data_IF_424068144418
#
_entry.id   IF_424068144418
#
_cell.length_a   1.000
_cell.length_b   1.000
_cell.length_c   1.000
_cell.angle_alpha   90.00
_cell.angle_beta   90.00
_cell.angle_gamma   90.00
#
_symmetry.space_group_name_H-M   'P 1'
#
loop_
_entity.id
_entity.type
_entity.pdbx_description
1 polymer ?
#
# COMPACT_ATOMS: atom_id res chain seq x y z
N UNK A 1 -39.19 6.64 -47.19
CA UNK A 1 -39.00 6.49 -45.43
C UNK A 1 -37.56 5.40 -45.02
N UNK A 2 -37.77 4.38 -46.06
CA UNK A 2 -36.57 2.81 -45.43
C UNK A 2 -35.50 3.34 -45.87
N UNK A 3 -34.44 3.93 -46.63
CA UNK A 3 -33.69 4.07 -46.17
C UNK A 3 -33.29 4.49 -45.03
N UNK A 4 -33.69 5.56 -44.94
CA UNK A 4 -32.98 6.65 -43.73
C UNK A 4 -33.47 5.27 -42.24
N UNK A 5 -33.93 4.75 -42.02
CA UNK A 5 -34.20 3.79 -40.95
C UNK A 5 -33.11 2.81 -40.90
N UNK A 6 -32.69 2.12 -42.53
CA UNK A 6 -31.74 1.46 -42.64
C UNK A 6 -30.28 1.69 -42.27
N UNK A 7 -30.35 3.02 -42.90
CA UNK A 7 -28.80 3.81 -42.27
C UNK A 7 -28.56 4.22 -40.94
N UNK A 8 -29.96 4.19 -40.01
CA UNK A 8 -29.93 4.84 -38.60
C UNK A 8 -29.49 3.38 -37.61
N UNK A 9 -30.05 1.93 -38.28
CA UNK A 9 -29.97 0.99 -37.89
C UNK A 9 -28.33 0.48 -38.28
N UNK A 10 -27.68 0.56 -39.11
CA UNK A 10 -26.42 0.03 -39.61
C UNK A 10 -25.88 1.20 -38.41
N UNK A 11 -25.69 2.56 -39.04
CA UNK A 11 -25.22 3.40 -37.72
C UNK A 11 -24.77 3.07 -36.50
N UNK A 12 -26.17 2.71 -35.52
CA UNK A 12 -26.16 1.84 -34.25
C UNK A 12 -25.38 0.49 -34.15
N UNK A 13 -25.67 -0.39 -35.18
CA UNK A 13 -25.00 -1.45 -34.86
C UNK A 13 -23.43 -1.48 -34.80
N UNK A 14 -22.77 -0.30 -35.69
CA UNK A 14 -21.49 0.09 -35.52
C UNK A 14 -21.09 0.66 -34.52
N UNK A 15 -21.71 1.36 -34.16
CA UNK A 15 -21.42 1.79 -32.69
C UNK A 15 -21.33 1.17 -31.73
N UNK A 16 -22.68 0.06 -31.61
CA UNK A 16 -22.69 -1.03 -30.95
C UNK A 16 -21.26 -1.96 -30.67
N UNK A 17 -20.68 -2.08 -31.91
CA UNK A 17 -19.80 -2.94 -31.79
C UNK A 17 -18.65 -2.18 -31.95
N UNK A 18 -18.33 -1.19 -31.75
CA UNK A 18 -17.38 -0.28 -31.48
C UNK A 18 -17.25 0.19 -29.75
N UNK A 19 -17.84 0.15 -29.40
CA UNK A 19 -18.34 -0.18 -27.64
C UNK A 19 -18.14 -1.20 -27.23
N UNK A 20 -18.39 -2.25 -28.10
CA UNK A 20 -17.98 -3.60 -27.24
C UNK A 20 -16.21 -4.02 -27.89
N UNK A 21 -15.99 -3.61 -28.51
CA UNK A 21 -14.70 -3.65 -28.85
C UNK A 21 -13.58 -2.71 -28.01
N UNK A 22 -14.38 -1.39 -27.59
CA UNK A 22 -13.68 -0.77 -26.67
C UNK A 22 -13.64 -0.99 -25.67
N UNK A 23 -14.72 -1.78 -24.82
CA UNK A 23 -14.68 -2.70 -23.56
C UNK A 23 -14.11 -3.68 -23.01
N UNK A 24 -13.65 -4.56 -24.50
CA UNK A 24 -12.91 -5.31 -24.14
C UNK A 24 -11.55 -5.45 -24.12
N UNK A 25 -11.09 -4.50 -24.81
CA UNK A 25 -9.96 -3.47 -25.03
C UNK A 25 -9.22 -3.30 -23.78
N UNK A 26 -10.67 -2.87 -22.86
CA UNK A 26 -9.94 -2.35 -21.53
C UNK A 26 -9.90 -3.07 -20.77
N UNK A 27 -10.64 -4.09 -20.58
CA UNK A 27 -10.79 -5.24 -19.49
C UNK A 27 -9.29 -6.08 -19.59
N UNK A 28 -8.60 -6.56 -21.40
CA UNK A 28 -7.45 -6.75 -21.64
C UNK A 28 -6.28 -5.83 -20.82
N UNK A 29 -6.71 -4.66 -21.30
CA UNK A 29 -5.09 -3.71 -20.46
C UNK A 29 -5.52 -4.01 -18.71
N UNK A 30 -6.46 -4.38 -18.10
CA UNK A 30 -6.57 -4.14 -16.95
C UNK A 30 -6.18 -5.08 -16.53
N UNK A 31 -6.27 -6.83 -17.23
CA UNK A 31 -5.88 -7.85 -16.96
C UNK A 31 -4.13 -7.77 -16.99
N UNK A 32 -3.89 -7.44 -18.37
CA UNK A 32 -2.16 -7.72 -18.44
C UNK A 32 -1.63 -6.61 -17.22
N UNK A 33 -2.40 -5.04 -16.87
CA UNK A 33 -1.51 -4.60 -15.86
C UNK A 33 -1.78 -5.76 -14.59
N UNK A 34 -2.81 -6.10 -14.22
CA UNK A 34 -2.53 -6.79 -12.80
C UNK A 34 -1.74 -7.85 -12.79
N UNK A 35 -1.44 -8.92 -13.98
CA UNK A 35 -0.46 -9.98 -14.26
C UNK A 35 0.74 -9.15 -13.76
N UNK A 36 1.01 -8.07 -14.20
CA UNK A 36 2.57 -7.83 -14.04
C UNK A 36 2.76 -7.01 -12.79
N UNK A 37 1.66 -6.35 -12.20
CA UNK A 37 1.81 -6.51 -10.97
C UNK A 37 2.32 -7.18 -9.97
N UNK A 38 1.11 -8.26 -10.04
CA UNK A 38 1.13 -10.16 -9.78
C UNK A 38 2.64 -10.13 -9.59
N UNK A 39 3.28 -10.75 -11.00
CA UNK A 39 4.31 -11.31 -11.13
C UNK A 39 5.31 -9.92 -10.60
N UNK A 40 5.35 -8.89 -10.40
CA UNK A 40 6.09 -7.86 -9.45
C UNK A 40 6.14 -8.10 -8.74
N UNK A 41 4.94 -8.86 -7.20
CA UNK A 41 5.26 -8.75 -6.19
C UNK A 41 5.61 -9.66 -5.96
N UNK A 42 5.81 -11.54 -6.73
CA UNK A 42 6.64 -12.52 -6.19
C UNK A 42 7.76 -12.06 -6.47
N UNK A 43 8.58 -11.77 -7.34
CA UNK A 43 9.74 -10.73 -7.86
C UNK A 43 10.08 -10.45 -6.74
N UNK A 44 9.37 -9.55 -6.06
CA UNK A 44 9.93 -8.92 -4.58
C UNK A 44 9.99 -9.69 -3.64
N UNK A 45 9.01 -10.56 -3.53
CA UNK A 45 9.36 -11.58 -2.55
C UNK A 45 10.33 -12.64 -2.70
N UNK A 46 10.77 -12.85 -3.90
CA UNK A 46 12.22 -13.81 -4.08
C UNK A 46 13.14 -12.68 -4.00
N UNK A 47 13.28 -11.22 -3.86
CA UNK A 47 14.16 -10.40 -3.86
C UNK A 47 14.66 -10.25 -5.02
N UNK A 48 14.41 -10.35 -5.86
CA UNK A 48 14.60 -9.97 -7.33
C UNK A 48 13.98 -8.47 -7.56
N UNK A 49 14.53 -7.65 -6.81
CA UNK A 49 13.98 -6.27 -7.01
C UNK A 49 14.15 -5.38 -8.12
N UNK A 50 15.10 -5.45 -8.70
CA UNK A 50 15.41 -4.82 -10.09
C UNK A 50 14.58 -5.47 -11.06
N UNK A 51 13.75 -6.58 -11.10
CA UNK A 51 13.27 -6.65 -12.00
C UNK A 51 11.37 -7.03 -11.95
N UNK A 52 11.44 -6.72 -10.09
CA UNK A 52 9.91 -5.91 -10.20
C UNK A 52 9.78 -5.08 -10.43
N UNK A 53 10.87 -4.07 -10.02
CA UNK A 53 10.94 -2.51 -10.45
C UNK A 53 9.76 -2.80 -11.72
N UNK A 54 10.61 -3.14 -12.65
CA UNK A 54 10.51 -3.03 -14.24
C UNK A 54 8.94 -3.70 -14.36
N UNK A 55 8.28 -4.66 -13.97
CA UNK A 55 7.21 -5.13 -14.13
C UNK A 55 6.09 -3.90 -13.48
N UNK A 56 6.20 -3.63 -12.40
CA UNK A 56 5.38 -2.52 -11.61
C UNK A 56 5.29 -1.45 -12.56
N UNK A 57 6.31 -1.01 -12.99
CA UNK A 57 6.67 0.65 -14.25
C UNK A 57 5.73 0.21 -15.56
N UNK A 58 6.16 -0.99 -15.99
CA UNK A 58 5.02 -1.84 -16.87
C UNK A 58 3.57 -1.72 -16.55
N UNK A 59 3.59 -2.22 -15.68
CA UNK A 59 1.99 -2.31 -14.73
C UNK A 59 1.26 -0.53 -14.85
N UNK A 60 2.11 -0.05 -14.03
CA UNK A 60 1.75 1.40 -14.22
C UNK A 60 1.90 2.39 -15.84
N UNK A 61 2.71 2.03 -16.73
CA UNK A 61 2.39 2.86 -17.78
C UNK A 61 0.85 1.90 -18.45
N UNK A 62 0.58 0.54 -18.12
CA UNK A 62 -0.52 0.66 -18.61
C UNK A 62 -1.58 0.89 -18.14
N UNK A 63 -1.87 0.86 -16.60
CA UNK A 63 -2.94 1.42 -15.77
C UNK A 63 -2.47 1.90 -14.34
N UNK A 64 -2.05 3.18 -14.13
CA UNK A 64 -1.90 3.39 -12.61
C UNK A 64 -2.78 3.07 -12.03
N UNK A 65 -2.28 2.44 -10.94
CA UNK A 65 -2.91 2.21 -9.27
C UNK A 65 -2.64 2.23 -8.32
N UNK A 66 -3.66 2.56 -7.16
CA UNK A 66 -2.89 2.88 -5.69
C UNK A 66 -2.00 1.60 -5.13
N UNK A 67 -2.36 0.25 -5.52
CA UNK A 67 -1.47 -0.34 -5.22
C UNK A 67 -0.07 -0.87 -6.33
N UNK A 68 -0.03 -1.14 -7.46
CA UNK A 68 1.03 -0.93 -8.51
C UNK A 68 2.00 -0.05 -7.97
N UNK A 69 1.80 1.35 -7.73
CA UNK A 69 2.51 2.48 -6.75
C UNK A 69 2.89 2.12 -5.37
N UNK A 70 2.50 1.62 -4.65
CA UNK A 70 2.67 1.17 -3.25
C UNK A 70 3.23 -0.02 -3.09
N UNK A 71 3.45 -0.76 -3.70
CA UNK A 71 4.34 -2.01 -3.96
C UNK A 71 5.70 -1.72 -4.73
N UNK A 72 5.58 -0.37 -5.83
CA UNK A 72 6.35 0.02 -5.93
C UNK A 72 7.74 0.34 -5.08
N UNK A 73 6.79 1.41 -4.64
CA UNK A 73 7.74 1.93 -3.51
C UNK A 73 7.95 1.13 -2.34
N UNK A 74 7.41 -0.30 -1.86
CA UNK A 74 7.82 -0.99 -1.10
C UNK A 74 8.94 -1.82 -1.52
N UNK A 75 9.07 -2.05 -2.52
CA UNK A 75 10.06 -2.74 -3.62
C UNK A 75 11.24 -1.69 -3.48
N UNK A 76 11.87 -0.30 -3.47
CA UNK A 76 12.57 0.63 -3.63
C UNK A 76 13.03 0.37 -2.35
N UNK A 77 12.30 0.62 -0.95
CA UNK A 77 12.42 -0.05 0.20
C UNK A 77 13.30 -1.08 0.95
N UNK A 78 12.65 -1.93 0.50
CA UNK A 78 14.18 -3.21 0.57
C UNK A 78 15.21 -3.00 -0.18
N UNK A 79 15.34 -2.04 -0.96
CA UNK A 79 16.69 -1.41 -1.38
C UNK A 79 17.46 -0.48 -0.94
N UNK A 80 16.99 0.42 0.20
CA UNK A 80 16.84 1.01 0.98
C UNK A 80 16.68 2.78 0.38
N UNK A 81 16.30 2.56 -0.59
CA UNK A 81 15.94 3.67 -1.72
C UNK A 81 14.59 4.55 -1.08
N UNK A 82 14.87 4.87 0.39
CA UNK A 82 13.48 5.46 1.07
C UNK A 82 12.87 6.79 0.94
N UNK A 83 13.86 7.52 0.00
CA UNK A 83 13.00 8.57 -1.53
C UNK A 83 12.02 8.38 -2.17
N UNK A 84 13.17 7.34 -2.91
CA UNK A 84 11.66 7.00 -3.77
C UNK A 84 10.82 6.47 -3.61
N UNK A 85 10.76 5.43 -2.34
CA UNK A 85 9.78 4.89 -1.94
C UNK A 85 9.03 5.81 -1.48
N UNK A 86 8.75 6.82 -0.44
CA UNK A 86 7.76 8.09 -0.48
C UNK A 86 7.05 8.43 -1.76
N UNK A 87 8.02 8.57 -2.77
CA UNK A 87 7.65 9.31 -3.62
C UNK A 87 6.90 8.41 -4.38
N UNK A 88 6.87 7.43 -4.79
CA UNK A 88 5.87 6.57 -4.80
C UNK A 88 4.45 6.02 -4.24
N UNK A 89 4.51 5.93 -3.17
CA UNK A 89 3.70 5.93 -1.93
C UNK A 89 2.61 7.18 -2.31
N UNK A 90 3.25 8.42 -2.17
CA UNK A 90 2.62 9.84 -2.15
C UNK A 90 1.69 9.64 -3.61
N UNK A 91 2.11 9.23 -4.62
CA UNK A 91 1.39 8.70 -6.35
C UNK A 91 -0.01 7.88 -5.60
N UNK A 92 0.86 7.12 -4.47
CA UNK A 92 -0.25 5.85 -4.53
C UNK A 92 -1.87 6.36 -4.05
N UNK A 93 -1.38 7.29 -2.67
CA UNK A 93 -2.12 8.12 -2.26
C UNK A 93 -2.64 9.11 -3.23
N UNK A 94 -2.33 10.15 -3.80
CA UNK A 94 -3.30 11.36 -5.00
C UNK A 94 -4.31 9.88 -5.81
N UNK A 95 -3.83 8.77 -6.12
CA UNK A 95 -5.21 7.72 -6.71
C UNK A 95 -5.89 7.43 -6.02
N UNK A 96 -5.71 6.97 -4.55
CA UNK A 96 -6.82 7.11 -3.93
C UNK A 96 -6.29 7.05 -2.42
N UNK A 97 -6.83 8.23 -1.91
CA UNK A 97 -6.66 8.58 -0.54
C UNK A 97 -7.06 7.90 0.62
N UNK A 98 -8.30 7.15 0.71
CA UNK A 98 -8.84 6.59 1.35
C UNK A 98 -7.46 4.44 1.24
N UNK A 99 -6.71 4.57 0.58
CA UNK A 99 -5.74 3.31 0.81
C UNK A 99 -4.96 4.00 1.67
N UNK A 100 -5.26 2.79 2.92
CA UNK A 100 -4.40 3.02 4.06
C UNK A 100 -2.72 3.08 3.91
N UNK A 101 -2.49 1.75 3.20
CA UNK A 101 -1.01 1.19 3.05
C UNK A 101 0.00 1.99 2.84
N UNK A 102 -0.26 2.76 2.00
CA UNK A 102 0.76 3.97 1.76
C UNK A 102 1.13 4.32 2.71
N UNK A 103 0.11 5.20 3.52
CA UNK A 103 0.69 5.85 4.86
C UNK A 103 1.21 4.89 5.79
N UNK A 104 0.60 4.09 5.75
CA UNK A 104 1.86 2.72 7.15
C UNK A 104 2.69 2.91 6.29
N UNK A 105 3.51 2.67 4.96
CA UNK A 105 4.73 2.34 4.43
C UNK A 105 5.37 3.52 4.50
N UNK A 106 5.15 5.01 4.49
CA UNK A 106 5.78 6.29 4.37
C UNK A 106 5.70 6.42 5.40
N UNK A 107 5.11 5.91 6.94
CA UNK A 107 5.51 6.00 8.25
C UNK A 107 6.52 5.10 8.45
N UNK A 108 7.01 4.16 8.36
CA UNK A 108 7.81 3.16 8.03
C UNK A 108 9.09 3.42 7.56
N UNK A 109 9.37 4.19 6.62
CA UNK A 109 9.96 4.59 6.10
C UNK A 109 10.84 6.13 6.43
N UNK A 110 10.01 6.65 7.26
CA UNK A 110 10.55 7.50 7.83
C UNK A 110 10.97 7.16 9.21
N UNK A 111 10.72 6.12 9.68
CA UNK A 111 11.12 5.12 10.84
C UNK A 111 12.47 5.22 10.97
N UNK A 112 12.73 4.39 9.46
CA UNK A 112 13.92 4.02 9.20
C UNK A 112 15.30 4.93 8.78
N UNK A 113 14.59 6.09 8.59
CA UNK A 113 15.25 7.20 8.50
C UNK A 113 15.99 7.88 9.53
N UNK A 114 15.11 7.49 10.58
CA UNK A 114 15.33 7.90 11.38
C UNK A 114 14.70 9.45 12.51
N UNK A 115 13.69 9.31 11.22
CA UNK A 115 12.16 11.11 11.00
C UNK A 115 11.04 10.45 11.82
N UNK A 116 10.97 10.13 13.42
CA UNK A 116 10.23 9.39 13.72
C UNK A 116 8.71 10.70 14.29
N UNK A 117 9.09 11.55 14.58
CA UNK A 117 8.07 13.06 14.81
C UNK A 117 7.49 13.05 13.44
N UNK A 118 7.72 12.97 12.00
CA UNK A 118 7.19 12.94 10.78
C UNK A 118 6.78 11.60 10.69
N UNK A 119 6.60 10.49 10.98
CA UNK A 119 5.99 9.55 10.79
C UNK A 119 4.70 9.21 11.20
N UNK A 120 4.60 9.53 12.29
CA UNK A 120 3.78 9.70 13.45
C UNK A 120 2.19 9.66 12.63
N UNK A 121 2.44 11.55 11.86
CA UNK A 121 0.51 11.73 11.59
C UNK A 121 0.36 11.12 10.48
N UNK A 122 1.70 10.11 9.51
CA UNK A 122 1.18 9.31 8.66
C UNK A 122 0.41 7.80 8.69
N UNK A 123 1.06 7.05 10.19
CA UNK A 123 0.88 6.11 10.62
C UNK A 123 -1.12 6.08 11.51
N UNK A 124 -0.99 7.63 12.28
CA UNK A 124 -2.12 7.68 12.49
C UNK A 124 -3.49 7.79 11.23
N UNK A 125 -2.77 8.86 9.98
CA UNK A 125 -4.02 8.52 8.98
C UNK A 125 -4.20 6.94 8.20
N UNK A 126 -2.93 6.14 8.51
CA UNK A 126 -3.71 5.23 7.76
C UNK A 126 -4.11 4.47 8.88
N UNK A 127 -4.35 4.24 9.79
CA UNK A 127 -5.99 4.00 10.76
C UNK A 127 -7.13 4.62 10.81
N UNK A 128 -7.13 5.44 9.91
CA UNK A 128 -8.55 6.52 9.77
C UNK A 128 -9.20 6.26 8.16
N UNK A 129 -8.14 5.86 7.39
CA UNK A 129 -8.43 5.29 5.96
C UNK A 129 -9.58 4.19 6.18
N UNK A 130 -10.47 4.31 4.92
CA UNK A 130 -11.41 3.37 4.83
C UNK A 130 -11.23 2.14 4.24
N UNK A 131 -9.95 1.98 3.61
CA UNK A 131 -9.11 0.52 2.54
C UNK A 131 -8.44 0.36 2.93
N UNK A 132 -8.41 0.18 4.65
CA UNK A 132 -7.16 -0.61 5.40
C UNK A 132 -7.62 -1.70 6.03
N UNK A 133 -6.96 -2.94 6.07
CA UNK A 133 -6.98 -3.91 7.01
C UNK A 133 -6.44 -4.18 8.15
N UNK A 134 -5.09 -3.71 8.38
CA UNK A 134 -4.34 -4.37 8.94
C UNK A 134 -3.85 -2.87 10.03
N UNK A 135 -4.39 -2.89 11.01
CA UNK A 135 -4.51 -1.49 11.65
C UNK A 135 -3.15 -2.16 12.46
N UNK A 136 -2.95 -3.53 12.99
CA UNK A 136 -1.69 -4.43 13.76
C UNK A 136 -0.52 -3.04 13.52
N UNK A 137 -0.26 -2.67 12.14
CA UNK A 137 0.76 -2.24 11.63
C UNK A 137 1.22 -1.05 12.02
N UNK A 138 0.33 0.32 11.97
CA UNK A 138 0.24 1.13 12.62
C UNK A 138 0.63 1.63 14.17
N UNK A 139 0.20 0.60 15.07
CA UNK A 139 -0.18 0.58 16.14
C UNK A 139 1.51 0.30 16.51
N UNK A 140 1.51 -0.99 15.87
CA UNK A 140 2.93 -1.25 16.68
C UNK A 140 4.23 -0.51 16.13
N UNK A 141 4.23 -0.02 14.67
CA UNK A 141 5.22 1.32 14.71
C UNK A 141 5.24 2.20 14.98
N UNK A 142 3.94 2.86 16.00
CA UNK A 142 4.00 3.87 17.35
C UNK A 142 4.60 3.45 18.38
N UNK A 143 4.46 2.28 18.39
CA UNK A 143 4.80 1.58 20.27
C UNK A 143 6.26 1.93 19.49
N UNK A 144 6.60 0.95 18.70
CA UNK A 144 8.54 1.08 17.73
C UNK A 144 9.03 2.78 18.25
N UNK A 145 7.87 3.75 17.81
CA UNK A 145 8.39 5.24 17.79
C UNK A 145 8.36 5.55 19.45
N UNK A 146 7.72 4.99 20.41
CA UNK A 146 7.51 5.81 21.61
C UNK A 146 8.53 4.63 22.42
N UNK A 147 8.80 3.60 22.28
CA UNK A 147 9.99 2.86 22.77
C UNK A 147 11.20 4.18 22.49
N UNK A 148 11.63 4.24 21.45
CA UNK A 148 12.74 4.83 21.02
C UNK A 148 12.63 6.68 21.69
N UNK A 149 11.98 6.73 22.23
CA UNK A 149 11.60 8.11 22.35
C UNK A 149 11.66 7.88 24.28
N UNK A 150 11.48 6.91 24.80
CA UNK A 150 11.28 5.99 26.11
C UNK A 150 10.48 6.33 26.57
N UNK A 151 9.15 7.05 26.04
CA UNK A 151 7.75 6.86 26.42
C UNK A 151 7.10 5.68 26.78
N UNK A 152 7.68 4.86 27.41
CA UNK A 152 7.38 3.40 27.61
C UNK A 152 5.77 2.89 27.84
N UNK A 153 5.01 3.83 28.74
CA UNK A 153 3.81 3.71 29.15
C UNK A 153 3.12 4.17 27.66
N UNK A 154 3.54 4.64 26.68
CA UNK A 154 2.71 5.05 25.42
C UNK A 154 3.32 3.92 24.36
N UNK A 155 4.40 3.27 24.34
CA UNK A 155 4.52 2.23 23.81
C UNK A 155 4.05 0.78 23.84
N UNK A 156 3.63 1.00 25.27
CA UNK A 156 3.43 -0.32 25.69
C UNK A 156 1.65 -0.15 25.54
N UNK A 157 1.16 0.71 25.70
CA UNK A 157 -0.64 0.44 24.67
C UNK A 157 -0.51 0.61 23.58
N UNK A 158 0.64 1.39 22.79
CA UNK A 158 0.12 0.95 21.43
C UNK A 158 0.94 -0.34 20.91
N UNK A 159 1.56 -0.99 21.80
CA UNK A 159 1.37 -2.82 21.16
C UNK A 159 0.56 -3.11 22.05
N UNK A 160 -0.09 -2.73 23.16
CA UNK A 160 -1.38 -3.78 23.57
C UNK A 160 -2.69 -3.55 22.61
N UNK A 161 -2.80 -2.47 21.58
CA UNK A 161 -3.61 -2.43 21.09
C UNK A 161 -3.20 -3.21 19.80
N UNK A 162 -1.90 -3.60 19.07
CA UNK A 162 -1.41 -4.08 18.02
C UNK A 162 -2.11 -5.46 18.36
N UNK A 163 -2.01 -6.31 19.64
CA UNK A 163 -2.02 -7.14 19.87
C UNK A 163 -3.46 -7.50 20.13
N UNK A 164 -4.10 -6.68 20.65
CA UNK A 164 -5.79 -6.82 20.58
C UNK A 164 -6.70 -6.66 19.13
N UNK A 165 -5.31 -6.35 18.05
CA UNK A 165 -5.78 -6.25 16.79
C UNK A 165 -5.71 -7.72 16.28
N UNK A 166 -4.46 -8.14 16.32
CA UNK A 166 -3.87 -9.61 15.88
C UNK A 166 -3.22 -10.27 17.33
N UNK A 167 -3.14 -10.77 17.96
CA UNK A 167 -3.12 -11.70 19.44
C UNK A 167 -1.44 -12.38 19.17
N UNK A 168 -1.63 -12.55 17.63
CA UNK A 168 -0.25 -13.34 16.98
C UNK A 168 0.69 -12.79 16.67
N UNK A 169 0.61 -11.62 16.79
CA UNK A 169 1.68 -10.64 15.95
C UNK A 169 3.14 -10.57 16.83
N UNK A 170 3.34 -11.47 16.34
CA UNK A 170 5.08 -11.72 16.83
C UNK A 170 5.94 -10.57 17.80
N UNK A 171 6.12 -9.15 16.42
CA UNK A 171 6.70 -8.35 16.70
C UNK A 171 6.55 -7.14 17.52
N UNK A 172 5.09 -7.52 17.88
CA UNK A 172 4.29 -6.75 19.24
C UNK A 172 4.87 -7.55 20.22
N UNK A 173 4.54 -8.31 20.21
CA UNK A 173 5.32 -9.22 21.91
C UNK A 173 6.50 -9.28 21.95
N UNK A 174 7.27 -8.98 21.32
CA UNK A 174 8.61 -9.05 21.36
C UNK A 174 8.94 -7.46 21.91
N UNK A 175 8.15 -6.51 21.51
CA UNK A 175 8.42 -5.12 21.73
C UNK A 175 7.80 -5.20 23.48
N UNK A 176 6.65 -5.61 23.77
CA UNK A 176 6.25 -6.19 25.06
C UNK A 176 7.17 -6.41 25.96
N UNK A 177 7.96 -7.26 25.55
CA UNK A 177 8.92 -8.54 26.59
C UNK A 177 10.32 -7.15 26.66
N UNK A 178 10.62 -6.40 25.56
CA UNK A 178 11.39 -5.73 25.76
C UNK A 178 11.23 -4.55 26.98
N UNK A 179 9.86 -3.93 26.91
CA UNK A 179 9.27 -3.21 28.02
C UNK A 179 9.46 -3.45 29.41
N UNK A 180 9.24 -4.93 29.39
CA UNK A 180 9.38 -6.02 30.52
C UNK A 180 10.57 -5.74 31.14
N UNK A 181 11.87 -6.34 30.11
CA UNK A 181 13.40 -6.10 30.46
C UNK A 181 13.62 -5.02 31.33
N UNK A 182 13.00 -3.53 30.63
CA UNK A 182 12.86 -2.52 31.20
C UNK A 182 12.55 -1.65 32.60
N UNK A 183 11.71 -2.67 33.11
CA UNK A 183 11.12 -3.18 33.98
C UNK A 183 10.07 -2.39 34.21
N UNK A 184 9.52 -2.65 33.14
CA UNK A 184 7.82 -2.19 33.49
C UNK A 184 6.91 -3.39 33.61
N UNK A 185 6.27 -3.35 34.17
CA UNK A 185 5.47 -4.72 34.71
C UNK A 185 4.09 -4.59 33.65
N UNK A 186 3.22 -5.84 33.31
CA UNK A 186 2.12 -5.49 33.28
C UNK A 186 0.90 -5.51 34.73
N UNK A 187 0.51 -4.60 34.51
CA UNK A 187 -0.40 -4.17 35.44
C UNK A 187 -1.95 -5.19 35.59
#
# INVERSE_FOLDING_TARGET
>A
MGKLATALIFLLVVAANSATAAVEESKEKARMAEELYNTGYLLTMLGRYHEAIQLYEKSIAIIPTAEAYTFLGWTLSHMGDYKRAIEEAEKAIQIDPEFGNPYNDIGVYLIEQGKEDEAIPYLEKAMRTKRYCCYQFPHFNLGRIYLKKKMYEKARQEFEKSLEIDPNYLPAHEGMEILKALGFKET
#
